data_IF_694363387614
#
_entry.id   IF_694363387614
#
_cell.length_a   1.000
_cell.length_b   1.000
_cell.length_c   1.000
_cell.angle_alpha   90.00
_cell.angle_beta   90.00
_cell.angle_gamma   90.00
#
_symmetry.space_group_name_H-M   'P 1'
#
loop_
_entity.id
_entity.type
_entity.pdbx_description
1 polymer ?
#
# COMPACT_ATOMS: atom_id res chain seq x y z
N UNK A 1 11.92 10.59 -19.16
CA UNK A 1 12.65 10.96 -17.95
C UNK A 1 13.43 10.47 -17.47
N UNK A 2 14.73 10.55 -16.75
CA UNK A 2 15.35 9.52 -16.22
C UNK A 2 15.59 10.20 -14.69
N UNK A 3 14.90 9.47 -13.78
CA UNK A 3 15.11 10.24 -12.24
C UNK A 3 16.91 10.84 -12.49
N UNK A 4 17.06 11.71 -11.43
CA UNK A 4 18.26 11.81 -11.32
C UNK A 4 19.21 11.50 -10.07
N UNK A 5 18.38 10.89 -9.39
CA UNK A 5 18.55 10.11 -8.26
C UNK A 5 18.27 8.53 -8.39
N UNK A 6 18.87 8.03 -9.89
CA UNK A 6 18.28 6.96 -10.50
C UNK A 6 19.46 5.90 -9.74
N UNK A 7 20.82 6.42 -9.34
CA UNK A 7 22.16 5.55 -8.98
C UNK A 7 22.17 5.56 -7.19
N UNK A 8 20.67 5.88 -6.33
CA UNK A 8 20.09 5.81 -5.04
C UNK A 8 18.93 4.50 -5.23
N UNK A 9 18.48 4.48 -6.16
CA UNK A 9 17.11 3.59 -5.96
C UNK A 9 18.15 2.24 -6.14
N UNK A 10 17.36 1.34 -4.83
CA UNK A 10 17.69 0.51 -4.80
C UNK A 10 16.45 -0.67 -5.44
N UNK A 11 17.57 -1.69 -6.58
CA UNK A 11 16.86 -2.31 -7.82
C UNK A 11 16.10 -3.44 -7.12
N UNK A 12 16.08 -4.16 -5.79
CA UNK A 12 14.73 -4.66 -4.94
C UNK A 12 13.30 -3.79 -4.93
N UNK A 13 13.41 -2.56 -4.39
CA UNK A 13 12.09 -1.82 -4.54
C UNK A 13 11.74 -1.59 -5.94
N UNK A 14 12.06 -1.35 -6.50
CA UNK A 14 12.12 -1.44 -8.55
C UNK A 14 11.43 -2.33 -8.86
N UNK A 15 12.17 -4.05 -8.60
CA UNK A 15 11.60 -5.21 -8.72
C UNK A 15 10.24 -5.59 -8.10
N UNK A 16 9.89 -4.85 -7.45
CA UNK A 16 9.09 -5.78 -6.64
C UNK A 16 7.62 -4.51 -6.82
N UNK A 17 7.57 -3.20 -7.32
CA UNK A 17 6.90 -2.33 -7.90
C UNK A 17 6.36 -3.31 -9.48
N UNK A 18 7.39 -3.33 -9.92
CA UNK A 18 7.18 -3.87 -11.31
C UNK A 18 6.50 -5.32 -11.54
N UNK A 19 7.00 -6.53 -10.26
CA UNK A 19 6.24 -7.61 -10.13
C UNK A 19 4.53 -7.67 -9.56
N UNK A 20 4.24 -6.52 -8.95
CA UNK A 20 3.05 -6.24 -8.00
C UNK A 20 1.83 -6.54 -8.83
N UNK A 21 1.94 -5.95 -10.01
CA UNK A 21 0.72 -6.39 -10.78
C UNK A 21 0.72 -7.18 -11.83
N UNK A 22 1.86 -7.81 -12.40
CA UNK A 22 1.91 -9.19 -13.43
C UNK A 22 1.17 -10.35 -11.99
N UNK A 23 1.59 -10.31 -10.67
CA UNK A 23 0.90 -11.17 -9.98
C UNK A 23 -0.27 -10.94 -9.10
N UNK A 24 -0.57 -9.80 -9.33
CA UNK A 24 -2.09 -9.16 -9.09
C UNK A 24 -3.02 -9.91 -10.28
N UNK A 25 -2.66 -9.61 -11.51
CA UNK A 25 -3.31 -9.83 -12.48
C UNK A 25 -3.19 -11.71 -12.71
N UNK A 26 -2.35 -12.17 -12.25
CA UNK A 26 -2.45 -13.87 -12.30
C UNK A 26 -3.76 -14.24 -10.75
N UNK A 27 -3.48 -13.45 -9.83
CA UNK A 27 -3.95 -13.70 -8.41
C UNK A 27 -5.83 -13.73 -9.13
N UNK A 28 -5.98 -12.69 -9.93
CA UNK A 28 -7.20 -12.49 -9.60
C UNK A 28 -7.65 -13.27 -10.85
N UNK A 29 -7.31 -13.62 -11.99
CA UNK A 29 -7.65 -14.56 -12.89
C UNK A 29 -7.75 -15.80 -12.87
N UNK A 30 -6.58 -16.54 -11.58
CA UNK A 30 -7.05 -17.90 -10.91
C UNK A 30 -8.48 -17.65 -10.52
N UNK A 31 -8.36 -16.26 -8.99
CA UNK A 31 -10.14 -16.81 -8.95
C UNK A 31 -10.94 -16.23 -9.67
N UNK A 32 -10.94 -15.68 -10.80
CA UNK A 32 -12.27 -15.45 -11.91
C UNK A 32 -12.31 -17.05 -12.98
N UNK A 33 -11.05 -17.78 -12.64
CA UNK A 33 -11.74 -19.06 -13.66
C UNK A 33 -12.02 -19.88 -12.66
N UNK A 34 -11.28 -20.13 -10.74
CA UNK A 34 -12.22 -20.79 -9.72
C UNK A 34 -14.19 -20.83 -9.73
N UNK A 35 -14.01 -18.98 -10.17
CA UNK A 35 -15.55 -19.03 -9.78
C UNK A 35 -16.39 -19.65 -11.20
N UNK A 36 -16.01 -19.13 -12.12
CA UNK A 36 -16.73 -19.91 -13.58
C UNK A 36 -16.67 -21.30 -13.31
N UNK A 37 -15.61 -22.09 -13.17
CA UNK A 37 -15.88 -23.39 -13.03
C UNK A 37 -16.92 -23.66 -11.82
N UNK A 38 -17.30 -22.98 -11.16
CA UNK A 38 -18.46 -23.24 -9.94
C UNK A 38 -18.27 -23.03 -8.73
N UNK A 39 -16.58 -22.92 -8.29
CA UNK A 39 -16.34 -22.41 -7.10
C UNK A 39 -16.66 -21.53 -6.54
N UNK A 40 -17.26 -22.03 -4.86
CA UNK A 40 -18.35 -21.27 -4.19
C UNK A 40 -17.13 -19.81 -3.64
N UNK A 41 -16.42 -18.74 -4.15
CA UNK A 41 -15.57 -18.40 -2.97
C UNK A 41 -15.98 -16.96 -3.77
N UNK A 42 -16.52 -15.91 -2.33
CA UNK A 42 -16.68 -14.94 -2.14
C UNK A 42 -15.55 -13.99 -2.68
N UNK A 43 -15.90 -13.10 -4.12
CA UNK A 43 -15.09 -11.96 -4.75
C UNK A 43 -14.32 -11.30 -3.66
N UNK A 44 -15.90 -10.66 -2.93
CA UNK A 44 -15.29 -9.26 -1.47
C UNK A 44 -14.17 -9.95 -0.72
N UNK A 45 -14.59 -11.22 -0.74
CA UNK A 45 -13.03 -11.71 0.59
C UNK A 45 -11.88 -11.30 -0.14
N UNK A 46 -11.94 -12.19 -1.50
CA UNK A 46 -10.44 -12.10 -2.27
C UNK A 46 -9.58 -11.26 -2.36
N UNK A 47 -10.75 -10.38 -2.72
CA UNK A 47 -10.15 -9.40 -3.33
C UNK A 47 -9.18 -8.33 -2.20
N UNK A 48 -9.97 -7.90 -0.90
CA UNK A 48 -9.86 -7.52 0.50
C UNK A 48 -8.49 -8.31 1.07
N UNK A 49 -8.56 -9.82 0.55
CA UNK A 49 -7.41 -10.50 1.14
C UNK A 49 -5.69 -10.17 0.55
N UNK A 50 -6.08 -10.18 -0.69
CA UNK A 50 -5.00 -9.64 -2.20
C UNK A 50 -4.42 -8.69 -1.63
N UNK A 51 -5.45 -7.27 -1.30
CA UNK A 51 -5.16 -6.10 -1.02
C UNK A 51 -4.33 -5.83 0.14
N UNK A 52 -5.10 -6.50 1.32
CA UNK A 52 -4.13 -6.81 2.41
C UNK A 52 -2.82 -6.98 2.64
N UNK A 53 -2.28 -8.62 1.73
CA UNK A 53 -1.58 -9.00 1.57
C UNK A 53 0.13 -7.79 0.64
N UNK A 54 -0.45 -7.16 -0.33
CA UNK A 54 -0.17 -6.09 -1.01
C UNK A 54 0.32 -4.94 -0.09
N UNK A 55 -0.74 -4.45 1.09
CA UNK A 55 -0.22 -3.69 1.63
C UNK A 55 0.91 -3.95 2.87
N UNK A 56 0.75 -5.13 3.17
CA UNK A 56 1.44 -5.57 4.17
C UNK A 56 3.16 -5.69 3.24
N UNK A 57 3.29 -6.47 1.87
CA UNK A 57 4.45 -6.28 1.43
C UNK A 57 5.09 -4.80 0.94
N UNK A 58 4.09 -3.95 0.59
CA UNK A 58 4.69 -2.28 -0.01
C UNK A 58 4.77 -1.70 1.79
N UNK A 59 4.25 -2.04 2.74
CA UNK A 59 4.85 -1.22 3.97
C UNK A 59 5.67 -1.93 4.84
N UNK A 60 6.12 -3.21 4.28
CA UNK A 60 7.54 -3.76 4.46
C UNK A 60 8.81 -3.20 4.03
N UNK A 61 8.51 -2.70 2.38
CA UNK A 61 9.73 -1.84 2.12
C UNK A 61 9.34 -0.46 2.09
N UNK A 62 8.54 0.30 2.35
CA UNK A 62 8.39 1.69 2.19
C UNK A 62 9.43 2.16 3.44
N UNK A 63 9.74 2.00 4.48
CA UNK A 63 10.88 2.15 4.78
C UNK A 63 12.81 2.11 4.67
N UNK A 64 12.53 1.37 3.59
CA UNK A 64 13.72 1.16 2.75
C UNK A 64 13.60 1.99 1.61
N UNK A 65 12.48 2.81 1.25
CA UNK A 65 13.03 3.44 0.17
C UNK A 65 14.02 4.81 0.29
N UNK A 66 15.06 5.09 -0.51
CA UNK A 66 15.85 6.34 0.16
C UNK A 66 15.30 6.55 -1.39
N UNK A 67 15.31 8.35 -1.31
CA UNK A 67 14.41 9.52 -1.92
C UNK A 67 14.93 9.32 -3.25
N UNK A 68 13.48 9.70 -4.10
CA UNK A 68 13.76 9.60 -5.68
C UNK A 68 12.44 10.12 -6.32
N UNK A 69 12.15 9.81 -7.34
CA UNK A 69 11.24 11.12 -8.50
C UNK A 69 10.12 9.47 -9.13
N UNK A 70 10.86 8.06 -8.67
CA UNK A 70 9.88 7.38 -9.38
C UNK A 70 9.25 6.65 -8.36
N UNK A 71 9.49 5.86 -7.29
CA UNK A 71 8.55 5.06 -5.97
C UNK A 71 8.15 5.81 -4.93
N UNK A 72 7.38 5.94 -4.15
CA UNK A 72 6.97 6.38 -2.71
C UNK A 72 6.08 7.91 -2.65
N UNK A 73 6.05 8.25 -1.04
CA UNK A 73 5.41 9.16 -1.35
C UNK A 73 6.07 10.75 -1.83
N UNK A 74 5.53 11.23 -3.08
CA UNK A 74 6.16 11.83 -3.60
C UNK A 74 5.52 13.22 -3.34
N UNK A 75 5.47 14.45 -2.62
CA UNK A 75 5.08 15.65 -2.51
C UNK A 75 6.15 16.36 -1.95
N UNK A 76 6.17 17.74 -2.55
CA UNK A 76 7.21 18.89 -2.63
C UNK A 76 8.22 18.46 -1.69
N UNK A 77 7.46 18.60 -0.27
CA UNK A 77 8.21 18.71 0.99
C UNK A 77 9.30 17.22 1.39
N UNK A 78 8.34 16.27 0.84
CA UNK A 78 9.28 14.82 0.95
C UNK A 78 10.17 14.80 0.01
N UNK A 79 10.39 15.04 -1.51
CA UNK A 79 11.21 15.51 -2.04
C UNK A 79 11.83 16.26 -1.60
N UNK A 80 12.32 17.44 -1.05
CA UNK A 80 13.29 19.07 -1.04
C UNK A 80 13.77 18.05 0.18
N UNK A 81 13.36 17.43 1.14
CA UNK A 81 14.12 17.00 2.56
C UNK A 81 14.04 15.23 2.59
N UNK A 82 15.44 15.07 2.74
CA UNK A 82 15.64 13.29 2.93
C UNK A 82 15.25 12.95 4.02
N UNK A 83 15.53 14.09 5.26
CA UNK A 83 14.95 13.62 6.44
C UNK A 83 13.13 13.32 6.78
N UNK A 84 12.19 14.14 6.09
CA UNK A 84 10.91 14.14 5.74
C UNK A 84 10.47 13.02 5.17
N UNK A 85 11.49 12.69 3.93
CA UNK A 85 11.02 11.51 3.64
C UNK A 85 11.10 10.05 4.21
N UNK A 86 12.45 9.89 4.59
CA UNK A 86 12.92 9.05 5.97
C UNK A 86 11.59 9.03 7.11
N UNK A 87 11.68 9.92 7.72
CA UNK A 87 10.29 9.90 8.45
C UNK A 87 8.82 9.44 7.93
N UNK A 88 8.59 10.03 6.59
CA UNK A 88 7.20 9.84 6.36
C UNK A 88 7.24 8.11 5.79
N UNK A 89 7.83 7.85 5.02
CA UNK A 89 8.35 6.54 4.79
C UNK A 89 8.23 5.47 5.74
N UNK A 90 9.05 5.26 6.96
CA UNK A 90 9.06 5.07 8.24
C UNK A 90 7.42 4.91 8.87
N UNK A 91 7.18 5.86 9.23
CA UNK A 91 5.73 5.87 9.78
C UNK A 91 4.58 4.96 8.47
N UNK A 92 4.92 5.57 7.35
CA UNK A 92 4.03 5.20 6.37
C UNK A 92 3.73 3.58 6.16
N UNK A 93 5.06 2.88 6.25
CA UNK A 93 5.32 1.89 6.45
C UNK A 93 4.68 0.91 7.57
N UNK A 94 4.57 1.41 8.74
CA UNK A 94 4.10 1.15 9.74
C UNK A 94 2.27 0.79 9.73
N UNK A 95 1.94 2.14 9.09
CA UNK A 95 0.61 2.15 8.73
C UNK A 95 -0.40 0.95 7.73
N UNK A 96 0.47 1.24 6.64
CA UNK A 96 0.51 0.09 5.58
C UNK A 96 0.51 -1.53 6.09
N UNK A 97 1.61 -1.93 6.73
CA UNK A 97 1.43 -3.19 7.38
C UNK A 97 0.02 -3.50 8.31
N UNK A 98 -0.51 -2.53 9.32
CA UNK A 98 -1.53 -2.41 10.02
C UNK A 98 -2.52 -2.54 9.50
N UNK A 99 -3.08 -1.41 8.36
CA UNK A 99 -3.74 -1.59 7.35
C UNK A 99 -4.02 -2.85 6.58
N UNK A 100 -2.83 -3.72 5.94
CA UNK A 100 -2.87 -4.91 5.60
C UNK A 100 -3.48 -6.17 6.25
N UNK A 101 -3.16 -6.02 7.50
CA UNK A 101 -3.67 -7.11 8.86
C UNK A 101 -4.94 -6.53 8.56
N UNK A 102 -5.35 -5.32 8.89
CA UNK A 102 -7.04 -5.01 8.96
C UNK A 102 -7.49 -5.71 7.47
N UNK A 103 -7.35 -5.53 7.00
CA UNK A 103 -8.13 -6.06 5.61
C UNK A 103 -8.18 -7.36 5.37
N UNK A 104 -7.10 -8.08 5.99
CA UNK A 104 -7.23 -9.62 5.82
C UNK A 104 -8.19 -9.89 6.86
N UNK A 105 -8.26 -9.39 7.95
CA UNK A 105 -9.00 -9.84 9.25
C UNK A 105 -10.66 -9.44 9.00
N UNK A 106 -10.98 -8.63 7.82
CA UNK A 106 -12.00 -7.92 7.28
C UNK A 106 -12.08 -9.14 5.94
N UNK A 107 -11.24 -9.45 5.67
CA UNK A 107 -11.54 -10.31 4.27
C UNK A 107 -11.79 -11.51 5.38
N UNK A 108 -11.30 -12.40 5.91
CA UNK A 108 -12.01 -13.47 6.75
C UNK A 108 -13.36 -13.50 7.79
N UNK A 109 -13.36 -12.23 7.98
CA UNK A 109 -14.83 -12.12 8.39
C UNK A 109 -16.37 -11.68 7.77
N UNK A 110 -15.83 -11.54 6.09
CA UNK A 110 -16.77 -11.55 5.43
C UNK A 110 -17.97 -12.06 5.39
N UNK A 111 -17.97 -13.66 6.29
CA UNK A 111 -19.44 -13.95 6.56
C UNK A 111 -19.97 -14.10 7.51
N UNK A 112 -19.30 -13.05 8.25
CA UNK A 112 -20.69 -12.04 9.62
C UNK A 112 -20.21 -11.04 9.28
N UNK A 113 -19.91 -9.91 8.33
CA UNK A 113 -20.27 -8.58 8.32
C UNK A 113 -21.05 -8.26 6.90
N UNK A 114 -21.87 -7.70 7.22
CA UNK A 114 -22.58 -7.10 5.39
C UNK A 114 -21.55 -6.28 4.76
N UNK A 115 -21.92 -6.78 3.53
CA UNK A 115 -20.92 -6.08 2.37
C UNK A 115 -20.29 -4.23 2.48
N UNK A 116 -21.87 -3.82 3.06
CA UNK A 116 -21.53 -2.45 2.93
C UNK A 116 -20.67 -2.09 4.84
N UNK A 117 -20.74 -2.65 5.42
CA UNK A 117 -20.11 -2.54 6.47
C UNK A 117 -18.58 -2.76 6.37
N UNK A 118 -18.33 -4.41 5.43
CA UNK A 118 -16.92 -4.53 4.71
C UNK A 118 -16.29 -3.24 4.05
N UNK A 119 -16.88 -2.62 3.05
CA UNK A 119 -16.88 -1.51 2.22
C UNK A 119 -16.41 -0.26 3.16
N UNK A 120 -17.16 0.38 3.83
CA UNK A 120 -16.69 1.55 5.08
C UNK A 120 -15.66 1.19 5.40
N UNK A 121 -15.36 0.30 6.31
CA UNK A 121 -13.81 -0.25 7.24
C UNK A 121 -13.30 -0.41 6.22
N UNK A 122 -13.32 -1.21 5.03
CA UNK A 122 -12.17 -0.65 3.96
C UNK A 122 -11.76 0.13 3.40
N UNK A 123 -12.75 1.32 3.15
CA UNK A 123 -12.63 2.61 2.50
C UNK A 123 -12.30 3.74 3.62
N UNK A 124 -12.75 3.30 4.96
CA UNK A 124 -11.75 4.06 5.65
C UNK A 124 -10.14 3.59 6.26
N UNK A 125 -9.50 2.47 5.91
CA UNK A 125 -8.45 2.29 6.26
C UNK A 125 -7.64 2.63 4.85
N UNK A 126 -8.24 3.00 3.92
CA UNK A 126 -7.18 3.41 2.69
C UNK A 126 -7.66 4.95 2.41
N UNK A 127 -8.03 5.05 3.17
CA UNK A 127 -8.57 6.97 3.31
C UNK A 127 -7.24 7.36 4.55
N UNK A 128 -7.28 6.01 5.76
CA UNK A 128 -5.93 7.08 6.20
C UNK A 128 -4.37 6.39 6.40
N UNK A 129 -4.31 5.55 5.33
CA UNK A 129 -3.40 4.98 4.46
C UNK A 129 -2.51 6.18 4.14
N UNK A 130 -3.76 6.59 3.24
CA UNK A 130 -3.01 7.63 1.68
C UNK A 130 -2.88 8.98 2.47
N UNK A 131 -4.19 9.74 2.93
CA UNK A 131 -4.01 10.78 3.43
C UNK A 131 -3.60 11.38 4.93
N UNK A 132 -3.17 9.75 5.48
CA UNK A 132 -2.74 10.20 7.04
C UNK A 132 -0.95 9.72 6.67
N UNK A 133 -0.48 9.47 5.54
CA UNK A 133 0.83 9.82 5.60
C UNK A 133 1.20 10.98 4.55
N UNK A 134 0.18 11.79 4.05
CA UNK A 134 0.69 12.86 3.42
C UNK A 134 0.27 13.80 4.16
N UNK A 135 -0.44 13.64 5.56
CA UNK A 135 -0.99 14.82 6.32
C UNK A 135 0.02 14.63 7.56
N UNK A 136 0.90 13.54 7.59
CA UNK A 136 2.36 13.29 8.50
C UNK A 136 2.98 13.75 7.85
N UNK A 137 3.65 14.01 6.31
CA UNK A 137 4.68 14.77 5.52
C UNK A 137 4.45 15.80 5.79
N UNK A 138 3.19 16.73 5.89
CA UNK A 138 2.71 18.01 5.47
C UNK A 138 3.21 18.63 7.22
N UNK A 139 2.64 17.75 8.52
CA UNK A 139 3.09 18.40 9.37
C UNK A 139 4.30 18.31 9.91
N UNK A 140 4.99 17.36 9.63
CA UNK A 140 6.61 17.29 9.41
C UNK A 140 7.46 18.61 8.69
N UNK A 141 6.86 18.82 7.74
CA UNK A 141 7.27 20.35 6.65
C UNK A 141 6.90 21.68 7.33
N UNK A 142 5.92 22.05 8.41
CA UNK A 142 5.10 22.83 9.01
C UNK A 142 5.46 23.02 10.38
N UNK A 143 5.89 22.02 10.91
CA UNK A 143 6.11 21.97 12.46
C UNK A 143 7.63 21.56 12.67
N UNK A 144 8.27 21.14 11.97
CA UNK A 144 9.45 20.47 11.87
C UNK A 144 10.54 21.23 11.09
N UNK A 145 10.07 22.25 10.47
CA UNK A 145 10.86 22.80 9.22
C UNK A 145 11.69 21.46 7.73
N UNK A 146 11.00 20.81 8.34
CA UNK A 146 12.08 19.21 7.18
C UNK A 146 10.96 19.31 5.99
#
# INVERSE_FOLDING_TARGET
>A
YIDPRKEQIHHKPVLVSIWIVPLITILINVLIYIIALGGKVSMTMAVFFIIGVMFIGLGNYMPKLKQNYTIGIKVPWTLNSEENWNMTHRMAGKVYVVAGVISIIIALLNNVLSDEVTIIIFMAVFLVTGIGSVAYSFWLYKVKGL
#
